data_IF_361176390406
#
_entry.id   IF_361176390406
#
_cell.length_a   1.000
_cell.length_b   1.000
_cell.length_c   1.000
_cell.angle_alpha   90.00
_cell.angle_beta   90.00
_cell.angle_gamma   90.00
#
_symmetry.space_group_name_H-M   'P 1'
#
loop_
_entity.id
_entity.type
_entity.pdbx_description
1 polymer ?
#
# COMPACT_ATOMS: atom_id res chain seq x y z
N UNK A 1 -14.21 -0.42 43.35
CA UNK A 1 -13.67 0.22 43.11
C UNK A 1 -12.80 -0.09 41.54
N UNK A 2 -13.48 0.92 40.14
CA UNK A 2 -12.43 0.60 38.87
C UNK A 2 -11.21 1.21 39.14
N UNK A 3 -10.18 0.54 38.95
CA UNK A 3 -8.60 0.88 38.63
C UNK A 3 -8.45 1.55 37.19
N UNK A 4 -7.71 2.66 37.26
CA UNK A 4 -7.10 2.97 35.74
C UNK A 4 -5.94 3.35 35.48
N UNK A 5 -5.55 2.87 34.31
CA UNK A 5 -4.55 3.02 33.81
C UNK A 5 -3.76 3.92 34.01
N UNK A 6 -2.57 4.15 34.79
CA UNK A 6 -2.06 5.82 35.03
C UNK A 6 -1.43 6.17 33.76
N UNK A 7 -1.48 5.57 32.74
CA UNK A 7 -0.89 6.08 31.39
C UNK A 7 -1.92 6.52 29.97
N UNK A 8 -2.89 5.31 29.98
CA UNK A 8 -3.62 5.76 29.05
C UNK A 8 -4.94 6.15 29.66
N UNK A 9 -5.68 6.28 30.90
CA UNK A 9 -6.62 6.72 31.67
C UNK A 9 -7.99 5.41 31.48
N UNK A 10 -7.68 4.44 30.51
CA UNK A 10 -8.12 3.31 30.77
C UNK A 10 -8.56 2.48 31.55
N UNK A 11 -9.90 2.38 31.93
CA UNK A 11 -10.44 1.00 33.66
C UNK A 11 -9.63 -0.24 32.70
N UNK A 12 -9.12 -0.98 34.03
CA UNK A 12 -8.79 -2.30 33.83
C UNK A 12 -9.02 -3.20 35.08
N UNK A 13 -9.63 -4.62 34.90
CA UNK A 13 -9.87 -5.52 35.87
C UNK A 13 -8.85 -5.34 37.17
N UNK A 14 -9.11 -5.82 37.98
CA UNK A 14 -7.87 -5.24 39.51
C UNK A 14 -6.87 -6.52 39.34
N UNK A 15 -6.55 -7.62 39.11
CA UNK A 15 -5.63 -8.33 38.53
C UNK A 15 -4.95 -8.34 37.35
N UNK A 16 -5.58 -7.26 36.24
CA UNK A 16 -4.54 -7.15 35.01
C UNK A 16 -3.33 -6.63 35.35
N UNK A 17 -2.38 -7.67 34.76
CA UNK A 17 -1.01 -7.02 35.20
C UNK A 17 -0.56 -6.15 34.02
N UNK A 18 -1.33 -5.86 32.60
CA UNK A 18 -0.98 -5.21 31.76
C UNK A 18 -2.19 -4.69 31.68
N UNK A 19 -2.14 -3.53 30.73
CA UNK A 19 -3.22 -2.49 30.48
C UNK A 19 -3.37 -3.04 28.89
N UNK A 20 -4.79 -3.52 28.63
CA UNK A 20 -5.08 -4.04 27.76
C UNK A 20 -5.04 -2.99 26.01
N UNK A 21 -4.90 -1.68 26.46
CA UNK A 21 -5.86 -0.55 25.78
C UNK A 21 -3.97 0.00 25.31
N UNK A 22 -3.03 -0.44 26.40
CA UNK A 22 -1.67 0.30 25.83
C UNK A 22 -0.38 -0.18 26.28
N UNK A 23 -0.77 -1.85 26.84
CA UNK A 23 -0.06 -2.89 26.69
C UNK A 23 1.27 -2.44 27.79
N UNK A 24 1.19 -1.48 28.49
CA UNK A 24 1.95 -0.97 30.13
C UNK A 24 1.60 -1.43 31.69
N UNK A 25 2.67 -2.04 32.17
CA UNK A 25 2.25 -2.70 33.77
C UNK A 25 1.53 -2.26 34.42
N UNK A 26 0.38 -2.38 34.80
CA UNK A 26 -0.54 -1.67 36.14
C UNK A 26 -1.00 -2.04 36.86
N UNK A 27 -0.83 -3.05 37.52
CA UNK A 27 -0.47 -3.97 38.67
C UNK A 27 1.15 -4.18 38.80
N UNK A 28 1.87 -3.70 38.95
CA UNK A 28 3.84 -3.98 39.78
C UNK A 28 3.07 -5.08 41.02
N UNK A 29 2.93 -6.18 41.03
CA UNK A 29 3.48 -6.83 42.46
C UNK A 29 4.45 -6.17 43.23
N UNK A 30 4.04 -5.88 44.63
CA UNK A 30 5.19 -5.47 45.34
C UNK A 30 6.04 -7.14 45.49
N UNK A 31 6.99 -7.12 45.34
CA UNK A 31 8.27 -8.28 45.76
C UNK A 31 7.69 -8.91 46.94
N UNK A 32 7.17 -10.18 47.26
CA UNK A 32 7.50 -10.91 48.14
C UNK A 32 8.39 -10.39 49.32
N UNK A 33 7.99 -10.68 50.48
CA UNK A 33 9.03 -10.03 51.43
C UNK A 33 9.52 -11.83 51.80
N UNK A 34 10.88 -11.63 52.04
CA UNK A 34 11.82 -13.64 52.51
C UNK A 34 11.30 -13.50 54.08
N UNK A 35 10.67 -14.49 53.49
CA UNK A 35 10.41 -16.09 54.90
C UNK A 35 11.82 -15.38 55.98
N UNK A 36 11.42 -16.25 57.36
CA UNK A 36 12.72 -15.79 58.02
C UNK A 36 13.28 -17.49 58.08
N UNK A 37 14.81 -17.43 58.24
CA UNK A 37 15.64 -18.60 57.89
C UNK A 37 15.85 -19.15 59.40
N UNK A 38 15.77 -20.12 59.30
CA UNK A 38 16.02 -21.41 60.58
C UNK A 38 17.12 -21.15 61.46
N UNK A 39 17.47 -21.59 62.39
CA UNK A 39 18.94 -20.60 63.43
C UNK A 39 19.87 -21.42 63.10
N UNK A 40 20.86 -20.33 63.45
CA UNK A 40 22.40 -20.58 63.14
C UNK A 40 22.95 -22.04 64.03
N UNK A 41 24.19 -21.86 63.18
CA UNK A 41 25.18 -23.14 63.98
C UNK A 41 26.62 -22.38 63.47
N UNK A 42 27.72 -22.31 63.91
CA UNK A 42 28.87 -21.14 63.83
C UNK A 42 30.01 -21.52 62.56
N UNK A 43 30.80 -20.06 62.86
CA UNK A 43 31.37 -19.80 62.37
C UNK A 43 32.63 -20.62 61.74
N UNK A 44 33.16 -20.42 60.33
CA UNK A 44 34.58 -20.27 60.50
C UNK A 44 35.40 -18.94 59.32
N UNK A 45 36.11 -18.82 59.94
CA UNK A 45 37.15 -17.29 59.65
C UNK A 45 37.40 -17.00 58.01
N UNK A 46 37.32 -15.66 57.64
CA UNK A 46 37.72 -14.92 56.77
C UNK A 46 38.10 -15.38 55.24
N UNK A 47 37.28 -15.17 54.71
CA UNK A 47 38.10 -14.48 53.35
C UNK A 47 37.02 -13.33 52.69
N UNK A 48 37.83 -12.45 52.13
CA UNK A 48 37.47 -11.22 51.66
C UNK A 48 36.14 -11.14 50.59
N UNK A 49 35.08 -11.08 51.38
CA UNK A 49 33.42 -10.82 50.87
C UNK A 49 33.18 -9.63 50.02
N UNK A 50 34.69 -8.40 49.67
CA UNK A 50 34.43 -7.32 48.81
C UNK A 50 34.47 -7.19 47.32
N UNK A 51 34.91 -8.75 46.96
CA UNK A 51 35.24 -9.10 45.35
C UNK A 51 33.59 -9.86 44.87
N UNK A 52 32.79 -10.56 45.97
CA UNK A 52 31.78 -11.00 45.35
C UNK A 52 30.71 -10.39 45.01
N UNK A 53 30.37 -9.07 46.17
CA UNK A 53 29.69 -8.11 45.45
C UNK A 53 30.17 -6.92 44.35
N UNK A 54 30.95 -7.04 44.20
CA UNK A 54 31.21 -6.29 43.18
C UNK A 54 30.80 -6.94 41.82
N UNK A 55 31.38 -8.05 41.39
CA UNK A 55 30.96 -9.22 40.46
C UNK A 55 29.55 -9.10 40.26
N UNK A 56 29.22 -9.67 40.79
CA UNK A 56 27.24 -9.53 41.07
C UNK A 56 26.64 -8.13 40.64
N UNK A 57 27.50 -7.17 40.90
CA UNK A 57 26.52 -5.78 40.33
C UNK A 57 27.25 -5.52 39.35
N UNK A 58 28.18 -5.45 38.71
CA UNK A 58 28.56 -5.51 37.16
C UNK A 58 28.40 -6.47 36.41
N UNK A 59 28.11 -7.65 36.62
CA UNK A 59 27.40 -8.29 35.65
C UNK A 59 26.09 -8.24 35.51
N UNK A 60 25.10 -7.59 36.73
CA UNK A 60 23.82 -7.30 36.35
C UNK A 60 23.64 -5.96 35.84
N UNK A 61 24.58 -4.72 36.12
CA UNK A 61 24.64 -3.85 35.29
C UNK A 61 25.03 -4.02 33.61
N UNK A 62 25.63 -4.93 33.48
CA UNK A 62 26.26 -5.39 32.49
C UNK A 62 25.29 -6.38 31.44
N UNK A 63 24.76 -6.93 32.13
CA UNK A 63 22.99 -7.36 31.34
C UNK A 63 21.99 -6.67 31.13
N UNK A 64 21.97 -5.89 32.25
CA UNK A 64 20.99 -4.84 31.42
C UNK A 64 20.89 -3.92 30.85
N UNK A 65 22.42 -3.56 30.98
CA UNK A 65 23.04 -2.79 29.57
C UNK A 65 23.15 -3.58 28.15
N UNK A 66 23.32 -4.22 28.44
CA UNK A 66 23.68 -5.45 27.17
C UNK A 66 22.30 -5.59 26.59
N UNK A 67 21.62 -6.19 27.85
CA UNK A 67 20.26 -6.19 27.08
C UNK A 67 19.26 -4.73 26.05
N UNK A 68 19.62 -3.70 26.89
CA UNK A 68 19.11 -2.73 26.45
C UNK A 68 19.66 -2.06 25.29
N UNK A 69 21.17 -2.44 24.85
CA UNK A 69 21.96 -2.37 23.54
C UNK A 69 21.46 -2.99 22.65
N UNK A 70 20.79 -4.66 23.02
CA UNK A 70 20.74 -5.37 22.21
C UNK A 70 19.33 -4.94 21.53
N UNK A 71 18.31 -4.79 22.59
CA UNK A 71 17.10 -3.82 21.80
C UNK A 71 17.08 -2.36 21.01
N UNK A 72 18.12 -2.05 21.56
CA UNK A 72 18.28 -0.48 20.17
C UNK A 72 19.39 -1.29 19.09
N UNK A 73 19.36 -2.72 18.72
CA UNK A 73 20.57 -3.16 17.56
C UNK A 73 18.93 -4.25 16.89
N UNK A 74 17.84 -4.28 17.68
CA UNK A 74 17.01 -4.84 16.83
C UNK A 74 16.44 -4.69 15.66
N UNK A 75 15.95 -5.17 14.83
CA UNK A 75 14.87 -5.18 13.60
C UNK A 75 13.78 -4.51 14.07
N UNK A 76 13.23 -3.61 13.66
CA UNK A 76 11.61 -2.87 13.72
C UNK A 76 11.04 -3.68 13.73
N UNK A 77 10.34 -4.31 15.26
CA UNK A 77 8.84 -5.39 14.74
C UNK A 77 8.13 -4.47 13.73
N UNK A 78 7.13 -5.61 12.46
CA UNK A 78 5.92 -5.14 12.36
C UNK A 78 4.59 -5.26 13.06
N UNK A 79 3.97 -3.63 13.19
CA UNK A 79 3.32 -3.10 14.01
C UNK A 79 2.39 -2.25 12.80
N UNK A 80 1.29 -1.52 13.47
CA UNK A 80 0.59 -0.42 13.01
C UNK A 80 1.04 0.45 13.61
N UNK A 81 1.75 1.23 14.35
CA UNK A 81 2.81 2.05 14.71
C UNK A 81 4.00 2.15 13.92
N UNK A 82 4.90 1.03 13.23
CA UNK A 82 5.78 0.73 12.42
C UNK A 82 5.48 1.56 10.87
N UNK A 83 4.39 0.85 10.29
CA UNK A 83 3.75 1.24 9.28
C UNK A 83 3.28 2.16 8.89
N UNK A 84 2.73 2.76 9.86
CA UNK A 84 1.78 4.34 9.52
C UNK A 84 2.79 4.92 10.03
N UNK A 85 4.50 5.39 10.41
CA UNK A 85 5.68 5.81 10.85
C UNK A 85 5.91 5.73 9.22
N UNK A 86 6.05 5.01 8.76
CA UNK A 86 6.98 4.64 7.63
C UNK A 86 5.91 5.66 6.32
N UNK A 87 4.63 5.22 6.29
CA UNK A 87 3.97 5.60 4.95
C UNK A 87 3.57 7.23 5.56
N UNK A 88 3.63 7.53 6.66
CA UNK A 88 3.49 9.25 7.12
C UNK A 88 4.95 9.65 6.28
N UNK A 89 5.77 9.24 6.88
CA UNK A 89 7.46 9.33 6.42
C UNK A 89 7.16 9.69 4.73
N UNK A 90 7.25 8.40 4.15
CA UNK A 90 7.19 8.89 2.61
C UNK A 90 5.85 9.47 1.95
N UNK A 91 4.83 9.51 2.64
CA UNK A 91 4.30 10.69 2.21
C UNK A 91 4.71 12.42 2.15
N UNK A 92 5.26 12.16 3.87
CA UNK A 92 5.40 13.52 3.87
C UNK A 92 7.06 14.13 2.86
N UNK A 93 7.60 12.78 2.37
CA UNK A 93 8.97 13.36 1.89
C UNK A 93 8.51 13.46 0.42
N UNK A 94 7.58 12.62 -0.39
CA UNK A 94 7.33 12.50 -1.22
C UNK A 94 5.80 13.60 -1.90
N UNK A 95 6.11 14.31 -2.10
CA UNK A 95 5.43 15.47 -2.53
C UNK A 95 4.19 15.11 -3.99
N UNK A 96 5.17 14.11 -5.03
CA UNK A 96 4.63 14.06 -6.30
C UNK A 96 3.38 12.44 -5.55
N UNK A 97 3.47 11.42 -4.54
CA UNK A 97 3.18 10.61 -4.19
C UNK A 97 2.17 11.26 -3.63
N UNK A 98 2.02 12.70 -2.87
CA UNK A 98 1.09 12.92 -1.93
C UNK A 98 0.17 14.22 -2.71
N UNK A 99 0.52 14.55 -3.79
CA UNK A 99 -0.12 15.22 -4.70
C UNK A 99 -1.37 14.24 -5.65
N UNK A 100 -0.93 12.98 -5.47
CA UNK A 100 -1.82 12.09 -6.75
C UNK A 100 -2.94 11.15 -5.37
N UNK A 101 -2.81 11.73 -4.41
CA UNK A 101 -3.50 11.55 -3.76
C UNK A 101 -4.59 12.62 -3.33
N UNK A 102 -3.96 13.79 -3.36
CA UNK A 102 -4.25 14.98 -2.69
C UNK A 102 -4.93 15.38 -3.86
N UNK A 103 -4.84 15.82 -4.54
CA UNK A 103 -5.10 16.29 -5.90
C UNK A 103 -5.86 16.16 -6.83
N UNK A 104 -6.95 16.76 -7.65
CA UNK A 104 -7.81 16.99 -8.45
C UNK A 104 -7.25 17.18 -9.96
N UNK A 105 -6.62 16.12 -10.94
CA UNK A 105 -6.18 16.64 -12.18
C UNK A 105 -6.95 16.17 -13.64
N UNK A 106 -8.10 16.06 -13.17
CA UNK A 106 -9.37 15.91 -14.35
C UNK A 106 -9.66 17.13 -14.76
N UNK A 107 -9.23 18.13 -14.77
CA UNK A 107 -9.71 19.64 -15.58
C UNK A 107 -8.80 21.04 -15.87
N UNK A 108 -8.30 21.25 -16.40
CA UNK A 108 -7.38 22.52 -16.55
C UNK A 108 -7.69 23.63 -15.38
N UNK A 109 -7.45 23.09 -14.32
CA UNK A 109 -8.05 23.90 -12.92
C UNK A 109 -7.18 25.50 -12.80
N UNK A 110 -5.58 25.46 -13.52
CA UNK A 110 -5.23 27.05 -13.22
C UNK A 110 -5.77 27.53 -14.60
N UNK A 111 -6.81 27.33 -15.31
CA UNK A 111 -7.64 28.88 -16.03
C UNK A 111 -8.00 29.48 -15.56
N UNK A 112 -7.99 30.95 -15.58
CA UNK A 112 -8.88 30.98 -15.51
C UNK A 112 -10.31 31.53 -15.95
N UNK A 113 -10.34 30.89 -16.60
CA UNK A 113 -11.57 30.27 -17.60
C UNK A 113 -11.88 29.26 -18.11
N UNK A 114 -12.67 28.22 -17.54
CA UNK A 114 -13.06 27.24 -18.03
C UNK A 114 -14.92 27.15 -18.66
N UNK A 115 -14.81 26.98 -19.88
CA UNK A 115 -15.79 26.81 -21.07
C UNK A 115 -16.63 25.85 -21.18
N UNK A 116 -17.82 25.36 -20.88
CA UNK A 116 -18.08 23.85 -20.59
C UNK A 116 -19.18 24.06 -21.56
N UNK A 117 -19.64 23.02 -22.51
CA UNK A 117 -20.68 23.29 -23.47
C UNK A 117 -22.03 23.05 -22.82
N UNK A 118 -23.57 23.54 -23.40
CA UNK A 118 -24.53 23.08 -22.51
C UNK A 118 -25.05 22.22 -22.53
N UNK A 119 -24.50 21.46 -23.18
CA UNK A 119 -24.65 19.32 -22.81
C UNK A 119 -24.00 18.83 -22.25
N UNK A 120 -22.60 19.22 -21.86
CA UNK A 120 -21.98 18.56 -20.78
C UNK A 120 -22.09 18.68 -19.67
N UNK A 121 -23.39 18.04 -18.93
CA UNK A 121 -23.98 18.37 -17.97
C UNK A 121 -23.22 17.29 -16.81
N UNK A 122 -22.23 17.04 -16.60
CA UNK A 122 -21.54 15.94 -15.81
C UNK A 122 -19.95 16.99 -15.38
N UNK A 123 -19.35 17.86 -16.32
CA UNK A 123 -18.20 19.14 -15.88
C UNK A 123 -19.27 20.11 -15.00
N UNK A 124 -19.85 20.07 -15.81
CA UNK A 124 -20.98 21.39 -15.38
C UNK A 124 -21.23 21.18 -13.86
N UNK A 125 -21.88 19.70 -13.61
CA UNK A 125 -22.43 19.64 -12.35
C UNK A 125 -21.31 19.38 -11.47
N UNK A 126 -19.80 19.31 -12.19
CA UNK A 126 -18.83 19.11 -11.35
C UNK A 126 -18.38 20.61 -10.90
N UNK A 127 -18.44 21.62 -11.96
CA UNK A 127 -17.64 22.83 -11.80
C UNK A 127 -18.75 23.58 -11.01
N UNK A 128 -20.13 22.99 -10.93
CA UNK A 128 -21.05 23.60 -10.07
C UNK A 128 -20.98 23.16 -8.32
N UNK A 129 -20.34 22.09 -8.37
CA UNK A 129 -20.20 21.82 -6.69
C UNK A 129 -18.76 22.65 -6.29
N UNK A 130 -17.74 22.76 -7.13
CA UNK A 130 -16.61 23.84 -7.20
C UNK A 130 -17.08 25.67 -6.71
N UNK A 131 -18.41 25.81 -7.11
CA UNK A 131 -18.82 27.06 -7.13
C UNK A 131 -19.86 27.33 -5.65
N UNK A 132 -19.91 26.14 -5.32
CA UNK A 132 -20.82 26.27 -4.14
C UNK A 132 -19.54 25.85 -3.04
N UNK A 133 -18.46 25.64 -3.28
CA UNK A 133 -17.19 25.28 -2.01
C UNK A 133 -16.16 27.31 -2.85
N UNK A 134 -17.03 27.97 -3.66
CA UNK A 134 -16.10 29.35 -3.53
C UNK A 134 -14.87 29.52 -4.55
N UNK A 135 -14.57 28.32 -4.95
CA UNK A 135 -13.69 28.17 -5.65
C UNK A 135 -13.50 28.83 -7.21
N UNK A 136 -14.84 28.84 -7.40
CA UNK A 136 -14.84 29.48 -8.95
C UNK A 136 -16.67 30.38 -8.72
N UNK A 137 -16.58 31.03 -9.74
CA UNK A 137 -17.70 32.15 -9.36
C UNK A 137 -19.17 31.52 -10.03
N UNK A 138 -20.27 31.75 -10.34
CA UNK A 138 -21.06 31.22 -10.75
C UNK A 138 -21.06 31.33 -12.18
N UNK A 139 -21.48 30.62 -13.04
CA UNK A 139 -20.78 30.48 -14.81
C UNK A 139 -22.19 31.69 -14.96
N UNK A 140 -21.48 32.51 -16.31
CA UNK A 140 -22.43 33.07 -16.85
C UNK A 140 -22.58 32.42 -18.63
N UNK A 141 -23.79 32.40 -19.08
CA UNK A 141 -24.14 31.77 -19.89
C UNK A 141 -23.58 32.68 -21.51
N UNK A 142 -23.09 32.35 -22.33
CA UNK A 142 -22.27 33.08 -23.53
C UNK A 142 -22.75 32.51 -24.71
N UNK A 143 -23.38 32.74 -25.61
CA UNK A 143 -23.51 32.01 -27.23
C UNK A 143 -22.28 32.40 -28.01
N UNK A 144 -21.91 31.68 -28.04
CA UNK A 144 -20.07 30.96 -28.67
C UNK A 144 -20.93 30.91 -30.72
N UNK A 145 -19.99 31.23 -31.27
CA UNK A 145 -20.16 30.49 -32.63
C UNK A 145 -21.57 31.46 -33.38
N UNK A 146 -21.16 32.07 -35.03
CA UNK A 146 -21.88 32.58 -35.67
C UNK A 146 -23.29 32.39 -35.70
N UNK A 147 -23.14 31.44 -36.90
CA UNK A 147 -24.36 31.04 -37.69
C UNK A 147 -25.12 29.93 -37.31
N UNK A 148 -24.47 29.12 -35.95
CA UNK A 148 -24.88 28.02 -35.20
C UNK A 148 -24.61 28.44 -34.10
N UNK A 149 -25.37 29.08 -32.87
CA UNK A 149 -24.77 29.62 -31.47
C UNK A 149 -24.95 28.21 -30.72
N UNK A 150 -23.62 28.13 -30.29
CA UNK A 150 -23.74 27.37 -29.30
C UNK A 150 -23.65 28.07 -28.05
N UNK A 151 -24.65 27.40 -27.01
CA UNK A 151 -24.94 27.99 -25.03
C UNK A 151 -23.47 27.61 -24.74
N UNK A 152 -23.01 28.18 -24.13
CA UNK A 152 -21.40 27.39 -23.32
C UNK A 152 -21.53 28.08 -22.01
N UNK A 153 -21.73 27.86 -20.82
CA UNK A 153 -21.22 27.96 -19.42
C UNK A 153 -20.07 28.47 -19.32
N UNK A 154 -19.52 29.76 -18.79
CA UNK A 154 -18.34 30.18 -18.55
C UNK A 154 -17.71 30.17 -17.01
N UNK A 155 -16.93 29.51 -16.25
CA UNK A 155 -16.94 29.62 -14.86
C UNK A 155 -15.29 30.16 -14.74
N UNK A 156 -15.65 31.43 -14.22
CA UNK A 156 -14.21 32.14 -13.45
C UNK A 156 -13.80 32.03 -12.89
N UNK A 157 -12.25 31.40 -12.05
CA UNK A 157 -11.28 30.88 -10.89
C UNK A 157 -11.38 32.09 -10.17
N UNK A 158 -11.84 31.75 -8.96
CA UNK A 158 -11.83 32.74 -8.03
C UNK A 158 -11.02 32.85 -7.03
N UNK A 159 -10.75 34.28 -6.24
CA UNK A 159 -9.30 33.91 -5.45
C UNK A 159 -9.15 32.94 -4.41
N UNK A 160 -10.12 32.09 -3.60
CA UNK A 160 -10.11 30.86 -3.38
C UNK A 160 -9.57 29.70 -3.97
N UNK A 161 -9.96 29.68 -5.43
CA UNK A 161 -9.60 28.88 -6.54
C UNK A 161 -8.31 28.79 -6.32
N UNK A 162 -7.76 29.96 -6.65
CA UNK A 162 -6.05 30.08 -6.97
C UNK A 162 -5.59 29.41 -5.90
N UNK A 163 -5.54 29.67 -4.63
CA UNK A 163 -5.09 29.75 -3.60
C UNK A 163 -5.35 28.41 -3.00
N UNK A 164 -5.83 27.41 -3.62
CA UNK A 164 -6.27 25.79 -3.77
C UNK A 164 -5.42 25.25 -4.69
N UNK A 165 -5.21 25.92 -5.36
CA UNK A 165 -4.17 25.61 -6.58
C UNK A 165 -2.48 24.78 -6.32
N UNK A 166 -2.09 23.60 -6.68
CA UNK A 166 -0.97 23.40 -6.87
C UNK A 166 -0.30 23.28 -7.89
N UNK A 167 0.09 24.07 -8.43
CA UNK A 167 0.36 24.20 -10.22
C UNK A 167 -0.39 23.79 -10.74
N UNK A 168 -0.97 22.72 -11.46
CA UNK A 168 -2.70 22.55 -12.07
C UNK A 168 -3.49 22.02 -11.91
N UNK A 169 -2.80 21.43 -10.64
CA UNK A 169 -4.08 20.69 -10.15
C UNK A 169 -4.61 21.13 -8.80
N UNK A 170 -6.59 20.90 -8.46
CA UNK A 170 -6.94 21.58 -7.55
C UNK A 170 -6.73 20.15 -6.43
N UNK A 171 -6.30 20.78 -4.86
CA UNK A 171 -5.75 20.27 -3.70
C UNK A 171 -6.93 20.18 -2.57
N UNK A 172 -6.96 19.32 -1.99
CA UNK A 172 -8.03 19.28 -0.93
C UNK A 172 -7.47 19.43 0.49
N UNK A 173 -6.23 19.50 0.78
CA UNK A 173 -5.40 19.12 1.80
C UNK A 173 -4.03 19.52 1.19
N UNK A 174 -3.24 20.27 2.25
CA UNK A 174 -1.65 20.73 2.38
C UNK A 174 -0.89 19.04 2.52
N UNK A 175 -1.94 18.45 3.26
CA UNK A 175 -1.31 17.02 3.87
C UNK A 175 -1.88 15.72 4.02
N UNK A 176 -1.36 14.67 4.69
CA UNK A 176 -2.22 13.44 5.23
C UNK A 176 -1.57 13.22 6.33
N UNK A 177 -2.13 12.06 6.94
CA UNK A 177 -1.90 10.82 8.19
C UNK A 177 -2.33 9.79 7.96
N UNK A 178 -1.63 8.60 8.47
CA UNK A 178 -2.17 7.51 8.52
C UNK A 178 -3.07 7.85 9.59
N UNK A 179 -4.34 7.14 9.76
CA UNK A 179 -5.54 6.92 10.93
C UNK A 179 -6.02 5.86 11.05
N UNK A 180 -5.29 4.53 10.08
CA UNK A 180 -5.20 3.37 9.92
C UNK A 180 -5.05 2.67 9.14
N UNK A 181 -4.37 1.80 9.31
CA UNK A 181 -3.22 0.55 8.82
C UNK A 181 -3.63 -1.14 9.24
N UNK A 182 -3.52 -1.33 8.22
CA UNK A 182 -3.62 -3.16 8.40
C UNK A 182 -2.49 -3.90 7.51
N UNK A 183 -2.35 -5.33 7.57
CA UNK A 183 -1.50 -6.04 6.66
C UNK A 183 0.02 -5.94 7.41
N UNK A 184 0.07 -5.78 8.30
CA UNK A 184 1.28 -5.82 9.63
C UNK A 184 1.84 -7.59 9.96
N UNK A 185 0.77 -8.09 10.11
CA UNK A 185 0.45 -9.31 10.10
C UNK A 185 0.82 -10.13 8.87
N UNK A 186 1.04 -9.65 7.70
CA UNK A 186 1.29 -10.41 6.54
C UNK A 186 2.98 -10.45 6.02
N UNK A 187 3.61 -10.16 6.93
CA UNK A 187 5.13 -10.21 6.93
C UNK A 187 5.94 -11.43 6.33
N UNK A 188 6.29 -11.23 5.14
CA UNK A 188 7.17 -12.11 4.10
C UNK A 188 8.25 -11.74 3.87
N UNK A 189 9.13 -13.03 4.13
CA UNK A 189 10.44 -13.03 3.68
C UNK A 189 10.70 -13.09 1.81
N UNK A 190 11.27 -12.15 1.63
CA UNK A 190 12.16 -12.26 0.04
C UNK A 190 13.58 -11.96 -0.28
N UNK A 191 13.89 -12.94 -0.15
CA UNK A 191 15.08 -13.21 -0.15
C UNK A 191 16.44 -12.53 1.01
N UNK A 192 15.70 -12.56 1.89
CA UNK A 192 16.68 -12.51 2.88
C UNK A 192 16.15 -10.72 3.63
N UNK A 193 15.01 -10.29 2.72
CA UNK A 193 14.64 -8.75 3.02
C UNK A 193 12.85 -8.94 3.29
N UNK A 194 12.62 -8.87 4.45
CA UNK A 194 11.10 -8.55 5.19
C UNK A 194 10.63 -7.16 4.28
N UNK A 195 9.02 -8.06 3.66
CA UNK A 195 8.53 -7.03 3.15
C UNK A 195 6.87 -7.44 3.41
N UNK A 196 6.11 -6.72 3.30
CA UNK A 196 4.41 -6.54 3.73
C UNK A 196 3.68 -5.27 2.74
N UNK A 197 2.38 -5.94 2.47
CA UNK A 197 1.45 -4.99 1.51
C UNK A 197 0.90 -4.82 2.98
N UNK A 198 0.68 -3.27 2.81
CA UNK A 198 -0.06 -2.34 4.05
C UNK A 198 -1.52 -1.93 3.03
N UNK A 199 -2.30 -1.77 3.87
CA UNK A 199 -3.60 -1.14 3.47
C UNK A 199 -3.78 0.09 4.56
N UNK A 200 -4.04 1.07 4.17
CA UNK A 200 -3.94 2.66 4.96
C UNK A 200 -4.98 3.44 4.69
N UNK A 201 -5.88 3.76 5.69
CA UNK A 201 -7.17 4.63 5.95
C UNK A 201 -6.01 6.31 6.12
N UNK A 202 -6.00 6.99 5.11
CA UNK A 202 -5.77 8.29 5.09
C UNK A 202 -6.62 9.30 6.20
N UNK A 203 -5.92 10.17 6.96
CA UNK A 203 -7.30 11.51 7.19
C UNK A 203 -6.35 12.80 7.15
N UNK A 204 -6.76 13.52 6.47
CA UNK A 204 -6.40 14.51 5.64
C UNK A 204 -5.57 15.75 7.03
N UNK A 205 -5.22 16.78 6.66
CA UNK A 205 -3.78 16.86 7.34
C UNK A 205 -4.10 18.66 6.73
N UNK A 206 -4.29 19.74 7.68
CA UNK A 206 -4.53 21.30 7.09
C UNK A 206 -5.35 21.02 5.93
N UNK A 207 -6.12 20.49 6.31
CA UNK A 207 -7.80 20.77 4.78
C UNK A 207 -7.89 22.10 4.83
N UNK A 208 -7.86 22.30 3.05
CA UNK A 208 -8.56 23.51 2.48
C UNK A 208 -9.49 24.49 3.26
N UNK A 209 -9.79 25.34 3.23
CA UNK A 209 -10.52 25.77 3.72
C UNK A 209 -11.92 26.05 2.92
N UNK A 210 -11.99 25.58 1.81
CA UNK A 210 -12.72 25.53 0.74
C UNK A 210 -13.73 24.28 0.91
N UNK A 211 -12.97 23.52 1.10
CA UNK A 211 -13.48 21.79 1.69
C UNK A 211 -14.46 21.85 2.79
N UNK A 212 -13.63 22.02 3.72
CA UNK A 212 -14.40 22.07 5.52
C UNK A 212 -15.85 23.23 5.63
N UNK A 213 -15.93 23.71 4.21
CA UNK A 213 -17.14 24.75 4.55
C UNK A 213 -17.92 24.09 3.27
N UNK A 214 -17.24 22.95 2.58
CA UNK A 214 -18.31 22.76 1.18
C UNK A 214 -19.71 22.01 1.59
N UNK A 215 -20.60 21.88 1.45
CA UNK A 215 -21.81 21.11 1.53
C UNK A 215 -21.71 19.94 0.86
N UNK A 216 -20.66 19.66 0.33
CA UNK A 216 -20.25 18.55 -1.35
C UNK A 216 -19.34 17.55 -0.52
N UNK A 217 -18.11 17.88 0.62
CA UNK A 217 -17.44 17.30 0.95
C UNK A 217 -17.14 16.28 0.64
N UNK A 218 -18.08 15.24 0.89
CA UNK A 218 -17.89 13.81 0.86
C UNK A 218 -17.66 13.50 -0.62
N UNK A 219 -18.66 14.02 -1.83
CA UNK A 219 -18.92 13.75 -2.90
C UNK A 219 -17.44 14.48 -3.92
N UNK A 220 -16.68 15.63 -3.14
CA UNK A 220 -15.38 15.89 -3.22
C UNK A 220 -14.20 14.81 -3.26
N UNK A 221 -14.45 14.54 -2.05
CA UNK A 221 -13.80 13.30 -1.34
C UNK A 221 -13.64 12.00 -2.44
N UNK A 222 -14.83 11.93 -2.70
CA UNK A 222 -15.12 10.32 -3.44
C UNK A 222 -14.19 10.87 -5.04
N UNK A 223 -13.93 11.53 -5.61
CA UNK A 223 -13.70 11.87 -6.70
C UNK A 223 -11.98 11.77 -6.60
N UNK A 224 -11.42 12.36 -5.57
CA UNK A 224 -9.97 11.35 -5.75
C UNK A 224 -9.50 10.43 -5.98
N UNK A 225 -8.43 10.09 -6.59
CA UNK A 225 -7.86 8.98 -7.36
C UNK A 225 -7.49 7.83 -6.89
N UNK A 226 -7.78 8.33 -5.08
CA UNK A 226 -7.84 7.25 -4.20
C UNK A 226 -9.27 6.97 -3.49
N UNK A 227 -10.17 7.25 -3.79
CA UNK A 227 -11.59 7.22 -2.96
C UNK A 227 -11.35 7.60 -1.67
N UNK A 228 -12.01 7.12 -0.89
CA UNK A 228 -11.96 7.39 0.56
C UNK A 228 -10.68 7.78 1.43
N UNK A 229 -9.15 8.69 0.67
CA UNK A 229 -7.89 8.34 0.95
C UNK A 229 -7.65 6.37 1.75
N UNK A 230 -7.88 5.81 0.68
CA UNK A 230 -7.51 4.18 1.23
C UNK A 230 -6.67 4.22 0.32
N UNK A 231 -5.35 3.63 0.92
CA UNK A 231 -4.31 3.18 -0.15
C UNK A 231 -3.27 1.33 -0.09
N UNK A 232 -2.86 0.90 -1.03
CA UNK A 232 -2.54 -0.12 -0.46
C UNK A 232 -0.69 -0.08 -0.64
N UNK A 233 0.17 0.52 -0.29
CA UNK A 233 1.70 0.22 -0.22
C UNK A 233 2.51 -0.70 0.27
N UNK A 234 3.28 -0.72 -0.64
CA UNK A 234 4.28 -1.88 -0.17
C UNK A 234 5.68 -1.93 0.94
N UNK A 235 5.79 -2.01 2.14
CA UNK A 235 6.53 -1.63 2.52
C UNK A 235 8.11 -2.72 2.62
N UNK A 236 9.14 -2.65 3.18
CA UNK A 236 10.45 -3.46 3.21
C UNK A 236 10.89 -3.19 4.53
N UNK A 237 11.46 -4.30 4.88
CA UNK A 237 12.48 -3.63 6.34
C UNK A 237 13.83 -3.02 5.92
N UNK A 238 14.10 -1.85 5.60
CA UNK A 238 15.35 -1.40 5.24
C UNK A 238 16.06 -0.93 6.53
N UNK A 239 17.17 -1.32 6.36
CA UNK A 239 18.71 -0.53 7.66
C UNK A 239 17.02 -1.00 8.66
N UNK A 240 16.89 -1.50 9.05
CA UNK A 240 16.19 -2.19 10.70
C UNK A 240 14.62 -1.41 10.83
N UNK A 241 14.26 -1.14 9.78
CA UNK A 241 13.42 -0.17 9.71
C UNK A 241 12.63 -0.17 8.86
N UNK A 242 10.95 -0.14 9.10
CA UNK A 242 10.20 -0.71 7.44
C UNK A 242 9.97 1.16 6.85
N UNK A 243 9.98 1.13 5.36
CA UNK A 243 10.08 1.78 4.45
C UNK A 243 9.32 1.63 3.58
N UNK A 244 8.27 2.42 3.00
CA UNK A 244 7.71 2.09 1.88
C UNK A 244 8.51 1.92 0.77
N UNK A 245 8.44 0.52 0.00
CA UNK A 245 9.60 0.43 -0.42
C UNK A 245 8.88 1.06 -2.44
N UNK A 246 9.64 2.02 -2.79
CA UNK A 246 9.29 2.32 -4.11
C UNK A 246 9.53 1.46 -5.32
N UNK A 247 8.72 1.67 -6.51
CA UNK A 247 8.54 0.60 -7.68
C UNK A 247 10.00 0.78 -8.36
N UNK A 248 10.66 1.88 -8.01
CA UNK A 248 11.77 1.12 -8.83
C UNK A 248 13.01 0.34 -8.00
N UNK A 249 12.97 0.76 -6.63
CA UNK A 249 13.38 -0.46 -5.65
C UNK A 249 13.21 -1.75 -5.26
N UNK A 250 11.86 -1.80 -6.02
CA UNK A 250 11.23 -3.04 -6.06
C UNK A 250 11.34 -4.01 -7.63
N UNK A 251 11.37 -3.00 -8.80
CA UNK A 251 11.96 -3.58 -10.00
C UNK A 251 13.58 -4.46 -9.98
N UNK A 252 14.23 -3.27 -8.87
CA UNK A 252 15.80 -3.72 -8.80
C UNK A 252 16.08 -5.15 -8.50
N UNK A 253 14.85 -5.47 -6.94
CA UNK A 253 15.08 -6.27 -6.28
C UNK A 253 14.35 -7.51 -7.02
N UNK A 254 13.58 -6.93 -7.74
CA UNK A 254 13.14 -8.21 -8.75
C UNK A 254 13.87 -8.93 -9.95
N UNK A 255 14.56 -8.20 -10.43
CA UNK A 255 15.36 -7.92 -11.33
C UNK A 255 17.16 -8.41 -10.88
N UNK A 256 17.90 -8.22 -9.68
CA UNK A 256 18.70 -9.20 -8.61
C UNK A 256 18.15 -10.62 -8.33
N UNK A 257 16.73 -10.80 -8.03
CA UNK A 257 16.15 -12.24 -7.66
C UNK A 257 16.21 -13.35 -8.84
N UNK A 258 16.06 -12.18 -10.64
CA UNK A 258 15.70 -12.93 -11.89
C UNK A 258 17.48 -13.52 -11.94
N UNK A 259 17.89 -12.45 -11.48
CA UNK A 259 19.50 -12.80 -11.86
C UNK A 259 20.06 -13.92 -11.17
N UNK A 260 20.05 -14.18 -9.48
CA UNK A 260 19.78 -14.77 -8.72
C UNK A 260 19.82 -16.40 -8.82
N UNK A 261 18.26 -16.80 -9.81
CA UNK A 261 17.49 -17.56 -10.05
C UNK A 261 18.52 -17.98 -11.35
N UNK A 262 18.85 -16.96 -11.97
CA UNK A 262 19.61 -17.14 -13.26
C UNK A 262 21.22 -18.26 -13.06
N UNK A 263 21.99 -17.92 -11.97
CA UNK A 263 23.19 -18.40 -10.94
C UNK A 263 22.89 -19.13 -10.64
N UNK A 264 21.69 -19.92 -10.09
CA UNK A 264 21.22 -20.94 -9.39
C UNK A 264 20.74 -22.02 -10.31
N UNK A 265 20.61 -21.95 -11.43
CA UNK A 265 20.37 -23.27 -12.60
C UNK A 265 21.22 -23.26 -13.65
N UNK A 266 22.25 -22.75 -13.25
CA UNK A 266 23.62 -23.65 -13.67
C UNK A 266 23.97 -25.04 -13.07
N UNK A 267 23.06 -25.81 -12.26
CA UNK A 267 23.47 -27.32 -12.10
C UNK A 267 22.62 -27.40 -12.69
N UNK A 268 22.63 -28.83 -13.93
CA UNK A 268 22.17 -29.14 -14.49
C UNK A 268 21.71 -30.34 -13.94
N UNK A 269 20.48 -31.27 -14.11
CA UNK A 269 19.90 -32.45 -13.91
C UNK A 269 18.79 -32.36 -14.58
N UNK A 270 18.38 -33.39 -15.14
CA UNK A 270 17.03 -33.68 -15.67
C UNK A 270 16.13 -34.17 -14.68
N UNK A 271 15.01 -33.26 -15.16
CA UNK A 271 13.84 -33.52 -13.78
C UNK A 271 12.80 -32.89 -14.08
N UNK A 272 12.49 -31.34 -14.56
CA UNK A 272 10.73 -30.56 -14.73
C UNK A 272 10.48 -30.48 -15.90
N UNK A 273 11.07 -30.64 -16.86
CA UNK A 273 10.38 -30.17 -18.24
C UNK A 273 9.88 -31.09 -19.13
N UNK A 274 10.37 -32.93 -18.17
CA UNK A 274 9.82 -33.62 -18.87
C UNK A 274 8.64 -34.20 -18.01
N UNK A 275 8.58 -34.15 -16.56
CA UNK A 275 7.06 -33.85 -15.56
C UNK A 275 6.10 -32.77 -16.37
N UNK A 276 6.26 -31.77 -16.81
CA UNK A 276 5.72 -30.82 -17.73
C UNK A 276 5.46 -31.78 -19.00
N UNK A 277 5.92 -32.16 -19.71
CA UNK A 277 5.26 -32.98 -20.70
C UNK A 277 4.18 -33.93 -20.90
N UNK A 278 4.30 -34.73 -19.72
CA UNK A 278 3.01 -35.37 -19.04
C UNK A 278 1.85 -35.17 -18.48
N UNK A 279 1.57 -34.00 -18.12
CA UNK A 279 0.04 -33.10 -17.36
C UNK A 279 -0.37 -32.02 -18.82
N UNK A 280 0.25 -32.37 -20.04
CA UNK A 280 -0.80 -31.56 -21.25
C UNK A 280 -1.78 -32.27 -21.59
N UNK A 281 -3.03 -32.27 -21.30
CA UNK A 281 -4.14 -32.58 -22.17
C UNK A 281 -4.58 -31.38 -23.11
N UNK A 282 -5.04 -31.94 -24.43
CA UNK A 282 -5.33 -31.42 -25.07
C UNK A 282 -6.78 -30.92 -24.91
N UNK A 283 -7.24 -29.84 -24.47
CA UNK A 283 -8.31 -29.14 -24.35
C UNK A 283 -8.10 -27.54 -23.56
N UNK A 284 -9.28 -27.15 -25.06
CA UNK A 284 -9.58 -25.32 -24.83
C UNK A 284 -9.42 -24.98 -23.60
N UNK A 285 -8.51 -23.80 -23.61
CA UNK A 285 -8.50 -23.01 -22.43
C UNK A 285 -9.57 -21.76 -22.21
N UNK A 286 -9.93 -21.60 -20.85
CA UNK A 286 -10.92 -20.49 -20.98
C UNK A 286 -10.63 -19.43 -21.11
N UNK A 287 -9.31 -18.75 -22.02
CA UNK A 287 -9.09 -17.43 -22.45
C UNK A 287 -9.24 -17.32 -23.55
N UNK A 288 -9.71 -18.67 -24.34
CA UNK A 288 -9.87 -18.43 -26.26
C UNK A 288 -10.88 -16.40 -26.40
N UNK A 289 -10.66 -16.36 -27.47
CA UNK A 289 -11.14 -15.18 -27.51
C UNK A 289 -10.39 -13.89 -27.42
N UNK A 290 -11.12 -12.71 -27.83
CA UNK A 290 -10.83 -11.46 -27.40
C UNK A 290 -10.81 -10.24 -26.83
N UNK A 291 -9.29 -10.05 -26.06
CA UNK A 291 -9.54 -9.18 -24.70
C UNK A 291 -8.50 -7.80 -24.98
N UNK A 292 -9.64 -7.03 -24.80
CA UNK A 292 -9.19 -5.61 -24.42
C UNK A 292 -8.41 -5.15 -23.48
N UNK A 293 -7.14 -4.49 -23.54
CA UNK A 293 -6.33 -4.16 -21.93
C UNK A 293 -6.54 -2.68 -21.31
N UNK A 294 -6.37 -2.10 -20.16
CA UNK A 294 -6.51 -1.10 -19.85
C UNK A 294 -6.00 0.24 -20.62
N UNK A 295 -5.02 0.00 -21.73
CA UNK A 295 -4.29 1.49 -22.92
C UNK A 295 -5.40 0.92 -23.98
N UNK A 296 -5.95 -0.22 -24.06
CA UNK A 296 -7.06 -0.25 -25.24
C UNK A 296 -6.19 -1.39 -26.07
N UNK A 297 -5.22 -2.00 -26.10
CA UNK A 297 -4.41 -2.90 -27.31
C UNK A 297 -5.66 -4.09 -27.02
N UNK A 298 -5.69 -4.81 -28.21
CA UNK A 298 -5.97 -5.96 -27.95
C UNK A 298 -4.92 -7.06 -27.86
N UNK A 299 -5.54 -7.96 -27.46
CA UNK A 299 -5.40 -9.29 -27.36
C UNK A 299 -6.17 -10.50 -27.49
N UNK A 300 -5.88 -11.41 -28.76
CA UNK A 300 -6.47 -12.34 -29.02
C UNK A 300 -5.88 -13.91 -28.80
N UNK A 301 -6.37 -14.80 -28.12
CA UNK A 301 -5.74 -16.11 -27.75
C UNK A 301 -6.80 -17.06 -28.58
N UNK A 302 -5.98 -18.15 -29.34
CA UNK A 302 -6.76 -19.07 -29.95
C UNK A 302 -6.40 -19.72 -29.02
N UNK A 303 -6.91 -21.45 -29.41
CA UNK A 303 -5.85 -22.61 -29.17
C UNK A 303 -4.84 -23.04 -28.51
N UNK A 304 -4.53 -22.59 -29.50
CA UNK A 304 -2.32 -22.70 -29.37
C UNK A 304 -1.75 -21.38 -30.17
N UNK A 305 -2.13 -20.12 -29.86
CA UNK A 305 -1.96 -18.97 -30.33
C UNK A 305 -2.44 -17.42 -29.71
N UNK A 306 -1.02 -17.04 -29.64
CA UNK A 306 -1.21 -15.79 -29.11
C UNK A 306 -1.41 -14.68 -30.38
N UNK A 307 -2.54 -13.78 -30.55
CA UNK A 307 -2.29 -12.60 -31.32
C UNK A 307 -2.79 -11.04 -30.90
N UNK A 308 -1.37 -10.68 -31.11
CA UNK A 308 -1.00 -9.24 -31.02
C UNK A 308 -1.31 -8.56 -32.09
N UNK A 309 -1.74 -7.34 -32.35
CA UNK A 309 -2.19 -6.16 -33.41
C UNK A 309 -1.43 -7.16 -34.47
N UNK A 310 -2.50 -8.10 -35.54
CA UNK A 310 -2.62 -9.08 -36.32
C UNK A 310 -1.55 -10.12 -36.32
N UNK A 311 -0.19 -9.89 -35.17
CA UNK A 311 0.86 -11.35 -35.13
C UNK A 311 0.47 -11.93 -34.32
N UNK A 312 0.58 -13.80 -34.88
CA UNK A 312 0.50 -14.58 -34.18
C UNK A 312 1.48 -15.04 -34.04
N UNK A 313 1.91 -15.37 -32.50
CA UNK A 313 3.04 -16.28 -31.76
C UNK A 313 2.45 -16.91 -31.12
N UNK A 314 3.08 -18.37 -31.49
CA UNK A 314 2.95 -20.33 -31.23
C UNK A 314 2.94 -19.80 -29.13
N UNK A 315 2.09 -20.66 -28.80
CA UNK A 315 2.01 -20.35 -27.65
C UNK A 315 1.17 -21.89 -26.79
N UNK A 316 1.92 -22.36 -25.93
CA UNK A 316 1.25 -23.21 -24.62
C UNK A 316 0.55 -22.91 -23.71
N UNK A 317 -1.33 -23.37 -23.53
CA UNK A 317 -1.43 -23.01 -22.45
C UNK A 317 -1.64 -24.16 -21.47
N UNK A 318 -1.33 -23.79 -20.29
CA UNK A 318 -2.11 -25.07 -19.13
C UNK A 318 -3.10 -24.29 -18.25
N UNK A 319 -4.21 -24.95 -18.01
CA UNK A 319 -5.28 -24.60 -17.06
C UNK A 319 -5.11 -25.41 -16.11
N UNK A 320 -5.09 -24.64 -14.57
CA UNK A 320 -5.15 -25.12 -13.32
C UNK A 320 -6.44 -24.48 -12.57
N UNK A 321 -7.81 -24.16 -12.44
CA UNK A 321 -8.82 -24.13 -11.77
C UNK A 321 -8.86 -22.48 -12.91
N UNK A 322 -8.51 -21.24 -11.77
CA UNK A 322 -9.03 -20.30 -12.61
C UNK A 322 -8.00 -19.57 -13.52
N UNK A 323 -6.48 -20.28 -13.13
CA UNK A 323 -5.17 -19.56 -13.78
C UNK A 323 -4.82 -20.49 -14.65
N UNK A 324 -4.64 -19.79 -15.95
CA UNK A 324 -4.01 -20.33 -17.22
C UNK A 324 -2.53 -19.57 -17.35
N UNK A 325 -1.49 -21.18 -17.28
CA UNK A 325 -0.03 -20.62 -17.57
C UNK A 325 -0.08 -20.79 -18.77
N UNK A 326 1.07 -19.51 -19.55
CA UNK A 326 1.22 -19.76 -20.52
C UNK A 326 2.43 -19.70 -21.12
N UNK A 327 3.12 -20.52 -22.01
CA UNK A 327 4.74 -20.29 -22.18
C UNK A 327 4.75 -20.22 -23.87
N UNK A 328 5.60 -19.30 -24.47
CA UNK A 328 5.78 -18.47 -25.53
C UNK A 328 6.77 -20.09 -25.76
N UNK A 329 6.70 -20.26 -27.79
CA UNK A 329 7.52 -21.40 -27.90
C UNK A 329 8.63 -20.24 -28.74
N UNK A 330 8.14 -19.04 -28.79
CA UNK A 330 9.66 -18.40 -29.86
C UNK A 330 10.74 -17.66 -29.04
N UNK A 331 10.35 -17.52 -27.77
CA UNK A 331 11.84 -16.52 -27.22
C UNK A 331 10.97 -17.58 -25.84
N UNK A 332 12.50 -17.54 -25.31
CA UNK A 332 12.79 -18.01 -24.11
C UNK A 332 12.90 -16.84 -22.91
N UNK A 333 11.22 -16.26 -22.90
CA UNK A 333 10.64 -15.27 -21.98
C UNK A 333 10.21 -16.28 -20.86
N UNK A 334 9.97 -15.54 -19.85
CA UNK A 334 9.35 -16.21 -18.67
C UNK A 334 7.52 -16.91 -18.82
N UNK A 335 6.96 -17.45 -18.32
CA UNK A 335 5.88 -18.29 -18.15
C UNK A 335 4.91 -16.76 -17.89
N UNK A 336 3.93 -16.56 -18.46
CA UNK A 336 3.00 -15.92 -17.76
C UNK A 336 1.65 -16.55 -17.53
N UNK A 337 1.16 -15.94 -16.66
CA UNK A 337 -0.08 -16.64 -15.90
C UNK A 337 -1.08 -16.02 -15.90
N UNK A 338 -2.40 -15.92 -15.83
CA UNK A 338 -3.54 -15.29 -16.31
C UNK A 338 -4.15 -15.99 -15.43
N UNK A 339 -5.22 -14.91 -14.56
CA UNK A 339 -6.18 -15.48 -13.50
C UNK A 339 -7.16 -14.34 -14.04
N UNK A 340 -8.58 -15.60 -13.96
CA UNK A 340 -9.81 -15.38 -14.21
C UNK A 340 -10.32 -15.07 -13.10
N UNK A 341 -11.54 -13.87 -13.11
CA UNK A 341 -12.32 -13.46 -12.00
C UNK A 341 -13.56 -14.49 -12.42
N UNK A 342 -14.27 -14.65 -11.22
CA UNK A 342 -15.48 -15.59 -11.28
C UNK A 342 -16.31 -14.86 -11.86
N UNK A 343 -16.96 -14.09 -12.75
CA UNK A 343 -17.46 -13.79 -13.82
C UNK A 343 -17.39 -13.99 -15.53
N UNK A 344 -15.93 -14.68 -15.78
CA UNK A 344 -14.84 -14.78 -16.72
C UNK A 344 -15.01 -13.92 -18.01
N UNK A 345 -15.15 -12.56 -17.60
CA UNK A 345 -15.63 -11.20 -18.57
C UNK A 345 -14.20 -10.27 -17.97
N UNK A 346 -13.22 -10.81 -17.09
CA UNK A 346 -12.15 -10.26 -16.86
C UNK A 346 -11.21 -10.86 -16.49
N UNK A 347 -10.22 -10.84 -16.91
CA UNK A 347 -9.09 -11.39 -16.60
C UNK A 347 -7.80 -10.63 -16.17
N UNK A 348 -6.89 -11.09 -14.72
CA UNK A 348 -5.57 -10.65 -14.57
C UNK A 348 -4.30 -11.33 -15.25
N UNK A 349 -3.81 -10.43 -15.93
CA UNK A 349 -2.45 -11.14 -16.24
C UNK A 349 -1.37 -10.84 -15.70
N UNK A 350 -1.14 -11.84 -15.14
CA UNK A 350 0.32 -11.97 -13.80
C UNK A 350 1.38 -12.52 -14.46
N UNK A 351 2.65 -11.68 -14.10
CA UNK A 351 3.98 -12.45 -14.76
C UNK A 351 4.87 -12.87 -13.11
N UNK A 352 5.49 -14.29 -13.22
CA UNK A 352 5.99 -13.97 -11.92
C UNK A 352 5.49 -13.60 -10.35
N UNK A 353 3.48 -14.11 -10.36
CA UNK A 353 3.00 -13.90 -9.44
C UNK A 353 2.42 -12.86 -9.25
N UNK A 354 3.02 -11.52 -9.90
CA UNK A 354 2.26 -10.20 -10.29
C UNK A 354 1.48 -9.42 -10.69
N UNK A 355 0.17 -8.90 -11.02
CA UNK A 355 -0.41 -8.78 -12.17
C UNK A 355 0.47 -7.44 -12.70
N UNK A 356 0.04 -7.82 -13.92
CA UNK A 356 0.75 -6.53 -14.87
C UNK A 356 -0.17 -5.80 -15.63
N UNK A 357 -1.20 -6.33 -16.29
CA UNK A 357 -2.75 -6.04 -16.50
C UNK A 357 -3.63 -6.17 -15.82
N UNK A 358 -5.08 -5.67 -16.58
CA UNK A 358 -6.05 -6.04 -16.14
C UNK A 358 -6.64 -6.35 -17.82
N UNK A 359 -7.48 -7.50 -18.14
CA UNK A 359 -7.90 -7.35 -19.58
C UNK A 359 -8.95 -8.12 -18.99
N UNK A 360 -10.41 -6.94 -19.74
CA UNK A 360 -11.69 -7.34 -20.38
C UNK A 360 -12.36 -7.99 -21.64
N UNK A 361 -13.05 -8.88 -21.46
CA UNK A 361 -13.15 -10.07 -22.78
C UNK A 361 -14.32 -9.00 -23.94
N UNK A 362 -13.60 -8.92 -25.09
CA UNK A 362 -14.26 -8.34 -26.18
C UNK A 362 -15.37 -9.07 -25.82
N UNK A 363 -16.63 -8.97 -25.89
CA UNK A 363 -17.83 -9.39 -26.52
C UNK A 363 -18.17 -9.28 -27.95
N UNK A 364 -18.03 -10.28 -29.00
CA UNK A 364 -18.16 -10.49 -30.00
C UNK A 364 -19.72 -9.63 -30.36
#
# INVERSE_FOLDING_TARGET
MAQFCKQCGTAHAPDARFCDECGKAVNAAAAPAPAPAPAATPALPGVKRRHVMIAGGVLAAVIVAGGALAWLLAPEAASASSFSRAIDAHLAADEAARDKLLCLSNLPYQKEEIRVASYDSSTRQWLDILVRGGLYNAPVEQSSGGWIAQSQFVYALAAPGKAALRGDKLCVAKGVKVAKVSGYEQVRDMGGQQVAMATATLALTDEAAWLAKSPDRALVLQRLPGGDLEVQLPLALVDKQWQVADRAQMHQAAMAMAGAARHASGAQGPGMLDKLKSLFSFGGHPLVGKWKGSTGEVLEFTKDSIIENGNASKATFATEGNVVTIASEEGGGMAMQISLSNSSNTATLTVGGMPIAVLQRVRD
#
